data_IF_673231841275
#
_entry.id   IF_673231841275
#
_cell.length_a   1.000
_cell.length_b   1.000
_cell.length_c   1.000
_cell.angle_alpha   90.00
_cell.angle_beta   90.00
_cell.angle_gamma   90.00
#
_symmetry.space_group_name_H-M   'P 1'
#
loop_
_entity.id
_entity.type
_entity.pdbx_description
1 polymer ?
#
# COMPACT_ATOMS: atom_id res chain seq x y z
N UNK A 1 32.65 -10.90 -7.97
CA UNK A 1 31.85 -10.33 -6.56
C UNK A 1 31.21 -8.74 -6.87
N UNK A 2 31.48 -8.14 -7.91
CA UNK A 2 30.62 -6.54 -8.12
C UNK A 2 29.24 -7.71 -8.85
N UNK A 3 29.29 -8.21 -9.65
CA UNK A 3 27.95 -8.38 -10.42
C UNK A 3 26.63 -8.71 -9.44
N UNK A 4 27.20 -9.34 -8.51
CA UNK A 4 26.62 -9.76 -7.76
C UNK A 4 25.19 -8.38 -6.76
N UNK A 5 26.39 -7.70 -6.80
CA UNK A 5 25.73 -6.18 -5.84
C UNK A 5 24.95 -5.29 -6.95
N UNK A 6 25.46 -5.34 -7.74
CA UNK A 6 24.53 -4.79 -9.44
C UNK A 6 23.41 -4.90 -9.28
N UNK A 7 23.40 -6.79 -9.66
CA UNK A 7 21.85 -7.43 -9.60
C UNK A 7 21.09 -7.26 -8.30
N UNK A 8 21.17 -7.44 -7.11
CA UNK A 8 20.73 -6.87 -6.27
C UNK A 8 20.16 -5.38 -5.73
N UNK A 9 20.98 -4.57 -6.22
CA UNK A 9 21.02 -3.52 -6.37
C UNK A 9 19.11 -3.13 -7.82
N UNK A 10 19.44 -3.20 -8.50
CA UNK A 10 18.23 -3.40 -9.40
C UNK A 10 17.44 -4.10 -9.24
N UNK A 11 17.15 -5.31 -8.36
CA UNK A 11 16.32 -5.76 -7.97
C UNK A 11 15.13 -4.97 -7.18
N UNK A 12 16.10 -4.31 -6.72
CA UNK A 12 15.35 -3.32 -5.27
C UNK A 12 15.00 -1.95 -6.16
N UNK A 13 15.63 -1.59 -7.09
CA UNK A 13 15.32 -0.47 -7.80
C UNK A 13 13.88 -0.95 -8.18
N UNK A 14 13.64 -2.03 -8.62
CA UNK A 14 12.59 -2.39 -10.09
C UNK A 14 11.30 -2.49 -8.99
N UNK A 15 11.57 -3.07 -7.67
CA UNK A 15 10.65 -3.11 -6.41
C UNK A 15 10.05 -2.00 -6.54
N UNK A 16 10.82 -0.68 -6.07
CA UNK A 16 10.96 -0.12 -5.36
C UNK A 16 10.04 1.26 -6.46
N UNK A 17 10.34 0.84 -8.07
CA UNK A 17 9.24 1.33 -8.86
C UNK A 17 7.76 1.40 -9.01
N UNK A 18 7.41 -0.28 -8.62
CA UNK A 18 5.93 -0.89 -8.21
C UNK A 18 5.43 0.21 -6.83
N UNK A 19 5.75 0.80 -6.31
CA UNK A 19 5.67 1.33 -5.05
C UNK A 19 4.99 3.35 -5.49
N UNK A 20 5.62 3.59 -6.58
CA UNK A 20 5.17 5.02 -7.13
C UNK A 20 3.84 4.74 -8.02
N UNK A 21 3.36 6.26 -7.67
CA UNK A 21 1.87 6.37 -7.94
C UNK A 21 0.82 5.22 -7.95
N UNK A 22 0.48 4.75 -6.59
CA UNK A 22 -0.54 4.37 -6.20
C UNK A 22 -1.95 5.19 -6.91
N UNK A 23 -3.19 4.51 -6.68
CA UNK A 23 -4.37 5.81 -6.97
C UNK A 23 -4.87 4.86 -6.08
N UNK A 24 -6.09 5.86 -5.16
CA UNK A 24 -6.66 5.56 -3.95
C UNK A 24 -7.39 4.25 -4.53
N UNK A 25 -8.50 4.52 -5.54
CA UNK A 25 -9.35 3.23 -5.90
C UNK A 25 -8.16 1.46 -5.88
N UNK A 26 -7.45 1.53 -6.18
CA UNK A 26 -6.26 0.47 -6.04
C UNK A 26 -6.14 0.12 -4.89
N UNK A 27 -5.71 1.02 -3.73
CA UNK A 27 -5.64 0.77 -2.55
C UNK A 27 -6.51 0.00 -1.91
N UNK A 28 -7.40 1.12 -1.63
CA UNK A 28 -8.92 0.53 -1.30
C UNK A 28 -9.38 -0.95 -1.68
N UNK A 29 -9.10 -0.95 -3.02
CA UNK A 29 -9.53 -2.36 -3.68
C UNK A 29 -8.91 -3.40 -3.35
N UNK A 30 -7.38 -3.33 -2.74
CA UNK A 30 -6.28 -4.72 -2.31
C UNK A 30 -6.67 -4.45 -0.81
N UNK A 31 -6.70 -3.22 0.23
CA UNK A 31 -7.50 -3.42 1.34
C UNK A 31 -8.21 -3.81 1.62
N UNK A 32 -9.85 -4.19 0.31
CA UNK A 32 -10.41 -5.08 0.58
C UNK A 32 -10.36 -6.11 0.61
N UNK A 33 -9.52 -6.83 -0.64
CA UNK A 33 -8.80 -8.43 -0.22
C UNK A 33 -8.04 -8.92 1.38
N UNK A 34 -7.90 -7.90 1.89
CA UNK A 34 -7.43 -7.69 3.05
C UNK A 34 -8.28 -7.96 3.83
N UNK A 35 -9.74 -7.80 4.36
CA UNK A 35 -10.58 -7.95 5.10
C UNK A 35 -11.00 -6.30 5.46
N UNK A 36 -10.16 -5.49 5.28
CA UNK A 36 -10.76 -4.05 5.05
C UNK A 36 -12.02 -3.63 4.47
N UNK A 37 -13.11 -2.72 4.81
CA UNK A 37 -14.42 -2.60 4.89
C UNK A 37 -14.55 -1.33 4.51
N UNK A 38 -14.96 -0.38 3.75
CA UNK A 38 -15.10 0.89 3.40
C UNK A 38 -16.27 1.63 4.33
N UNK A 39 -15.75 1.94 5.17
CA UNK A 39 -17.01 2.22 5.97
C UNK A 39 -17.56 3.68 5.41
N UNK A 40 -17.28 4.99 5.72
CA UNK A 40 -17.32 6.14 4.95
C UNK A 40 -16.16 7.16 4.09
N UNK A 41 -17.06 7.71 3.01
CA UNK A 41 -15.68 8.50 2.65
C UNK A 41 -16.50 9.89 3.09
N UNK A 42 -15.39 10.69 3.33
CA UNK A 42 -15.95 12.25 4.00
C UNK A 42 -14.73 12.96 3.32
N UNK A 43 -15.29 14.16 2.14
CA UNK A 43 -14.81 15.11 1.44
C UNK A 43 -13.54 14.43 0.60
N UNK A 44 -12.24 14.39 1.22
CA UNK A 44 -10.97 14.28 0.81
C UNK A 44 -10.25 13.40 1.43
N UNK A 45 -11.05 12.45 2.07
CA UNK A 45 -10.34 11.11 2.68
C UNK A 45 -11.31 10.00 2.48
N UNK A 46 -11.08 8.49 2.63
CA UNK A 46 -11.65 7.82 2.61
C UNK A 46 -11.34 6.69 4.30
N UNK A 47 -12.16 6.14 4.91
CA UNK A 47 -12.05 5.41 6.08
C UNK A 47 -12.22 3.92 5.88
N UNK A 48 -11.31 3.16 6.17
CA UNK A 48 -11.18 1.74 5.90
C UNK A 48 -11.51 1.33 7.10
N UNK A 49 -12.06 0.40 7.91
CA UNK A 49 -12.58 -0.49 9.05
C UNK A 49 -12.33 -1.99 8.97
N UNK A 50 -11.65 -2.33 10.09
CA UNK A 50 -11.58 -3.96 10.03
C UNK A 50 -11.90 -4.16 11.44
N UNK A 51 -12.09 -5.41 11.91
CA UNK A 51 -12.44 -6.01 12.86
C UNK A 51 -11.25 -6.14 13.84
N UNK A 52 -10.28 -6.95 12.85
CA UNK A 52 -9.38 -6.96 13.86
C UNK A 52 -7.76 -6.16 13.51
N UNK A 53 -7.81 -5.33 13.11
CA UNK A 53 -6.88 -4.16 12.52
C UNK A 53 -6.87 -2.87 13.03
N UNK A 54 -6.14 -2.27 12.88
CA UNK A 54 -6.30 -0.39 13.04
C UNK A 54 -7.06 0.02 11.99
N UNK A 55 -7.98 0.68 12.02
CA UNK A 55 -8.64 1.54 10.73
C UNK A 55 -7.60 2.29 10.19
N UNK A 56 -7.78 2.39 8.96
CA UNK A 56 -7.24 3.41 7.46
C UNK A 56 -8.05 4.31 7.45
N UNK A 57 -7.21 6.02 7.74
CA UNK A 57 -7.66 6.53 6.68
C UNK A 57 -6.74 6.92 5.73
N UNK A 58 -7.20 6.58 4.59
CA UNK A 58 -6.64 7.15 3.36
C UNK A 58 -7.51 8.74 2.40
N UNK A 59 -6.43 9.28 2.40
CA UNK A 59 -6.61 10.37 1.61
C UNK A 59 -6.68 10.78 0.41
N UNK A 60 -7.58 10.97 -0.30
CA UNK A 60 -8.59 10.58 -1.85
C UNK A 60 -7.79 11.92 -2.42
N UNK A 61 -6.42 11.32 -2.71
CA UNK A 61 -5.65 11.82 -3.82
C UNK A 61 -5.62 10.89 -5.14
N UNK A 62 -5.13 11.42 -6.37
CA UNK A 62 -5.13 10.58 -7.65
C UNK A 62 -3.68 10.18 -7.28
N UNK A 63 -2.96 10.75 -6.82
CA UNK A 63 -1.82 9.66 -6.42
C UNK A 63 -1.27 10.02 -5.01
N UNK A 64 -1.36 8.44 -4.24
CA UNK A 64 -0.96 8.19 -3.15
C UNK A 64 0.80 8.46 -3.09
N UNK A 65 1.46 8.84 -2.12
CA UNK A 65 2.75 9.05 -2.12
C UNK A 65 3.12 7.54 -1.68
N UNK A 66 4.26 6.62 -2.41
CA UNK A 66 5.35 5.40 -1.88
C UNK A 66 5.01 5.27 -0.52
N UNK A 67 5.71 6.48 0.48
CA UNK A 67 5.49 6.47 2.03
C UNK A 67 4.71 6.33 2.77
N UNK A 68 3.27 7.20 2.16
CA UNK A 68 2.14 7.33 2.77
C UNK A 68 1.23 5.73 2.46
N UNK A 69 1.77 4.93 1.60
CA UNK A 69 1.16 3.52 1.14
C UNK A 69 1.78 2.48 2.30
N UNK A 70 3.14 2.66 2.17
CA UNK A 70 3.72 2.04 3.60
C UNK A 70 3.78 2.44 5.04
N UNK A 71 2.93 3.25 5.14
CA UNK A 71 2.41 3.68 6.60
C UNK A 71 1.08 2.75 6.51
N UNK A 72 0.09 2.87 5.97
CA UNK A 72 -1.28 2.14 5.97
C UNK A 72 -0.90 0.66 5.90
N UNK A 73 0.16 0.32 5.20
CA UNK A 73 0.29 -1.15 4.91
C UNK A 73 1.12 -1.65 6.45
N UNK A 74 2.01 -0.57 6.78
CA UNK A 74 2.28 -0.86 8.60
C UNK A 74 1.21 -0.94 9.28
N UNK A 75 0.12 0.12 9.37
CA UNK A 75 -1.08 0.37 10.71
C UNK A 75 -1.79 -0.92 9.94
N UNK A 76 -1.60 -1.31 9.14
CA UNK A 76 -2.88 -2.43 8.69
C UNK A 76 -1.72 -3.79 9.06
N UNK A 77 -0.95 -3.97 10.05
CA UNK A 77 0.07 -5.19 10.43
C UNK A 77 0.38 -5.89 8.80
N UNK A 78 0.52 -5.69 7.90
CA UNK A 78 0.83 -6.25 6.90
C UNK A 78 2.18 -5.79 6.18
N UNK A 79 2.96 -6.67 5.83
CA UNK A 79 4.56 -6.55 5.01
C UNK A 79 4.09 -5.82 3.69
N UNK A 80 5.22 -5.16 3.17
CA UNK A 80 5.08 -4.98 1.82
C UNK A 80 4.74 -5.78 0.85
N UNK A 81 5.87 -7.04 1.03
CA UNK A 81 5.89 -7.93 0.12
C UNK A 81 4.37 -8.67 0.27
N UNK A 82 3.46 -9.39 1.62
CA UNK A 82 2.21 -9.69 1.17
C UNK A 82 1.15 -8.66 1.01
N UNK A 83 1.67 -7.37 0.87
CA UNK A 83 0.57 -6.42 0.03
C UNK A 83 0.68 -7.09 -1.05
N UNK A 84 1.51 -6.86 -1.80
CA UNK A 84 1.76 -6.82 -3.56
C UNK A 84 2.18 -8.38 -4.15
N UNK A 85 2.58 -9.11 -3.09
CA UNK A 85 2.08 -10.46 -3.42
C UNK A 85 0.58 -11.30 -3.93
N UNK A 86 -0.61 -10.41 -3.24
CA UNK A 86 -1.49 -11.23 -3.57
C UNK A 86 -2.49 -10.47 -5.09
N UNK A 87 -1.76 -10.51 -6.20
CA UNK A 87 -1.86 -9.67 -7.73
C UNK A 87 -3.32 -10.65 -8.04
#
# INVERSE_FOLDING_TARGET
KWFKKVRVKLKALKETRSFYNWELKKAVKMFGKFGYILDHHTGSHMILYHTLRQMLSIPDHKELAPGLLRGLIRKAGLTVEEFFKKK
#
